data_IF_084495167012
#
_entry.id   IF_084495167012
#
_cell.length_a   1.000
_cell.length_b   1.000
_cell.length_c   1.000
_cell.angle_alpha   90.00
_cell.angle_beta   90.00
_cell.angle_gamma   90.00
#
_symmetry.space_group_name_H-M   'P 1'
#
loop_
_entity.id
_entity.type
_entity.pdbx_description
1 polymer ?
#
# COMPACT_ATOMS: atom_id res chain seq x y z
N UNK A 1 -7.24 15.33 -17.70
CA UNK A 1 -5.97 16.37 -16.79
C UNK A 1 -6.56 16.86 -15.42
N UNK A 2 -8.10 16.88 -15.26
CA UNK A 2 -8.55 17.03 -13.59
C UNK A 2 -8.08 16.54 -12.63
N UNK A 3 -8.23 14.86 -12.86
CA UNK A 3 -7.89 13.60 -11.81
C UNK A 3 -6.80 13.71 -11.43
N UNK A 4 -5.62 13.78 -12.06
CA UNK A 4 -4.17 13.83 -11.98
C UNK A 4 -3.96 14.69 -10.72
N UNK A 5 -2.92 14.53 -9.61
CA UNK A 5 -2.17 15.15 -8.33
C UNK A 5 -0.78 14.86 -8.69
N UNK A 6 -0.18 13.61 -9.04
CA UNK A 6 0.97 13.39 -8.72
C UNK A 6 1.26 11.93 -10.10
N UNK A 7 2.34 11.91 -10.35
CA UNK A 7 2.22 10.67 -11.55
C UNK A 7 2.98 9.79 -10.11
N UNK A 8 2.27 9.37 -9.64
CA UNK A 8 2.92 8.37 -8.34
C UNK A 8 1.60 7.06 -9.33
N UNK A 9 2.74 5.93 -9.68
CA UNK A 9 2.21 4.26 -10.21
C UNK A 9 2.64 3.09 -9.94
N UNK A 10 1.90 2.44 -9.83
CA UNK A 10 2.54 0.77 -10.03
C UNK A 10 1.86 -0.11 -10.99
N UNK A 11 2.70 -1.22 -11.06
CA UNK A 11 1.94 -2.25 -12.20
C UNK A 11 2.08 -3.60 -11.45
N UNK A 12 0.58 -3.86 -11.78
CA UNK A 12 0.42 -5.59 -11.28
C UNK A 12 0.12 -6.01 -12.81
N UNK A 13 0.99 -7.44 -12.94
CA UNK A 13 0.50 -8.44 -13.96
C UNK A 13 -0.34 -9.49 -13.76
N UNK A 14 -1.75 -9.41 -14.19
CA UNK A 14 -2.87 -10.40 -13.58
C UNK A 14 -2.68 -11.67 -13.86
N UNK A 15 -3.07 -12.83 -13.48
CA UNK A 15 -3.09 -13.89 -13.48
C UNK A 15 -3.47 -14.76 -15.51
N UNK A 16 -4.50 -13.78 -15.82
CA UNK A 16 -4.78 -13.37 -17.50
C UNK A 16 -3.58 -12.94 -18.37
N UNK A 17 -2.10 -12.39 -17.54
CA UNK A 17 -1.34 -11.44 -18.61
C UNK A 17 -1.61 -10.63 -18.73
N UNK A 18 -3.41 -9.44 -18.17
CA UNK A 18 -3.13 -8.18 -18.08
C UNK A 18 -2.62 -7.79 -17.42
N UNK A 19 -2.10 -6.39 -17.76
CA UNK A 19 -1.49 -5.60 -16.74
C UNK A 19 -1.96 -4.69 -16.31
N UNK A 20 -1.86 -4.30 -15.19
CA UNK A 20 -3.03 -3.29 -14.43
C UNK A 20 -2.26 -2.38 -13.82
N UNK A 21 -2.11 -0.66 -14.13
CA UNK A 21 -1.48 0.11 -13.76
C UNK A 21 -2.42 0.67 -12.64
N UNK A 22 -1.73 0.80 -11.15
CA UNK A 22 -2.90 1.40 -10.54
C UNK A 22 -1.98 3.11 -10.17
N UNK A 23 -2.72 4.44 -9.94
CA UNK A 23 -2.11 5.36 -10.18
C UNK A 23 -2.72 6.36 -9.35
N UNK A 24 -2.13 7.46 -8.41
CA UNK A 24 -2.44 7.91 -7.35
C UNK A 24 -3.36 9.27 -8.29
N UNK A 25 -4.73 9.89 -7.43
CA UNK A 25 -5.42 10.38 -7.98
C UNK A 25 -5.89 11.07 -7.25
N UNK A 26 -7.20 12.46 -7.51
CA UNK A 26 -7.50 12.99 -6.48
C UNK A 26 -8.72 12.39 -5.83
N UNK A 27 -9.27 11.62 -6.80
CA UNK A 27 -10.11 10.89 -6.33
C UNK A 27 -9.73 9.46 -5.52
N UNK A 28 -8.82 9.08 -5.20
CA UNK A 28 -8.01 8.19 -4.51
C UNK A 28 -7.12 7.20 -5.79
N UNK A 29 -7.15 6.04 -5.63
CA UNK A 29 -6.87 5.06 -6.48
C UNK A 29 -7.11 5.04 -7.99
N UNK A 30 -6.73 5.24 -8.74
CA UNK A 30 -7.02 4.91 -10.50
C UNK A 30 -6.24 3.86 -10.89
N UNK A 31 -7.06 3.02 -11.63
CA UNK A 31 -6.96 1.66 -12.37
C UNK A 31 -7.03 1.60 -13.83
N UNK A 32 -5.89 1.50 -14.96
CA UNK A 32 -5.74 1.68 -16.42
C UNK A 32 -5.31 0.32 -16.66
N UNK A 33 -5.91 -0.42 -17.70
CA UNK A 33 -5.15 -2.20 -18.01
C UNK A 33 -4.62 -1.80 -19.49
N UNK A 34 -3.82 -3.02 -19.39
CA UNK A 34 -3.41 -2.98 -20.62
C UNK A 34 -3.20 -4.98 -21.18
N UNK A 35 -4.01 -4.86 -22.52
CA UNK A 35 -3.71 -6.33 -22.67
C UNK A 35 -2.62 -6.85 -23.58
N UNK A 36 -2.26 -6.00 -24.23
CA UNK A 36 -1.23 -5.94 -25.14
C UNK A 36 0.21 -5.42 -24.72
N UNK A 37 0.63 -6.02 -23.49
CA UNK A 37 2.15 -5.83 -22.84
C UNK A 37 2.60 -4.57 -22.76
N UNK A 38 1.02 -3.68 -22.80
CA UNK A 38 1.55 -2.30 -22.21
C UNK A 38 1.93 -1.16 -23.32
N UNK A 39 1.58 -1.73 -24.67
CA UNK A 39 1.31 -0.71 -26.00
C UNK A 39 0.11 0.43 -25.74
N UNK A 40 -0.86 -0.12 -25.03
CA UNK A 40 -2.26 0.35 -25.21
C UNK A 40 -2.54 0.21 -23.25
N UNK A 41 -3.09 1.67 -23.18
CA UNK A 41 -3.60 1.15 -22.31
C UNK A 41 -5.59 1.80 -22.00
N UNK A 42 -6.40 1.14 -21.53
CA UNK A 42 -7.62 1.78 -21.05
C UNK A 42 -7.61 3.41 -20.40
N UNK A 43 -8.85 4.26 -20.62
CA UNK A 43 -8.69 5.06 -19.80
C UNK A 43 -8.58 4.69 -18.16
N UNK A 44 -8.02 5.43 -17.92
CA UNK A 44 -8.05 5.87 -15.88
C UNK A 44 -9.01 5.83 -15.58
N UNK A 45 -9.42 4.75 -15.14
CA UNK A 45 -11.05 4.77 -13.84
C UNK A 45 -10.38 4.37 -12.68
N UNK A 46 -11.60 5.29 -11.38
CA UNK A 46 -11.64 4.60 -10.16
C UNK A 46 -11.38 2.97 -10.13
N UNK A 47 -10.69 2.25 -9.17
CA UNK A 47 -10.57 1.30 -8.89
C UNK A 47 -11.50 0.77 -7.53
N UNK A 48 -12.60 1.25 -7.39
CA UNK A 48 -12.82 1.29 -6.05
C UNK A 48 -12.69 1.37 -4.99
N UNK A 49 -11.29 0.83 -5.23
CA UNK A 49 -10.48 1.06 -3.67
C UNK A 49 -11.29 2.44 -2.76
N UNK A 50 -11.43 2.86 -1.56
CA UNK A 50 -11.47 3.79 -1.05
C UNK A 50 -10.00 5.00 -0.64
N UNK A 51 -9.52 5.77 -1.01
CA UNK A 51 -7.46 6.64 -0.28
C UNK A 51 -8.13 7.93 -0.62
N UNK A 52 -7.32 8.59 0.27
CA UNK A 52 -7.10 10.08 0.09
C UNK A 52 -6.04 10.41 -0.78
N UNK A 53 -6.27 11.45 -1.77
CA UNK A 53 -4.74 11.68 -2.18
C UNK A 53 -3.17 11.69 -1.82
N UNK A 54 -2.77 10.50 -1.69
CA UNK A 54 -1.89 9.91 -1.35
C UNK A 54 -1.10 8.82 -1.63
N UNK A 55 0.08 8.71 -1.95
CA UNK A 55 0.83 7.49 -1.79
C UNK A 55 0.18 6.02 -1.34
N UNK A 56 0.09 4.79 -2.36
CA UNK A 56 -0.24 3.76 -1.60
C UNK A 56 0.95 2.77 -1.98
N UNK A 57 1.18 1.72 -2.18
CA UNK A 57 1.95 0.76 -2.19
C UNK A 57 1.26 -0.79 -2.72
N UNK A 58 1.28 -1.40 -3.57
CA UNK A 58 0.38 -2.69 -4.09
C UNK A 58 1.65 -3.66 -4.93
N UNK A 59 1.29 -4.88 -4.64
CA UNK A 59 2.51 -5.99 -5.02
C UNK A 59 1.97 -7.64 -5.30
N UNK A 60 2.31 -8.31 -5.98
CA UNK A 60 1.83 -9.53 -6.59
C UNK A 60 3.40 -10.28 -5.24
N UNK A 61 2.80 -11.13 -3.93
CA UNK A 61 3.64 -11.81 -3.29
C UNK A 61 4.23 -12.91 -4.05
N UNK A 62 4.97 -13.87 -3.64
CA UNK A 62 5.73 -14.94 -3.88
C UNK A 62 4.78 -16.28 -3.90
N UNK A 63 3.19 -16.19 -3.04
CA UNK A 63 2.21 -17.04 -2.99
C UNK A 63 1.22 -16.41 -4.29
N UNK A 64 1.71 -15.71 -5.11
CA UNK A 64 0.40 -15.45 -5.88
C UNK A 64 -0.65 -14.11 -5.19
N UNK A 65 -0.89 -14.16 -4.36
CA UNK A 65 -1.62 -13.03 -3.72
C UNK A 65 -1.38 -11.67 -3.79
N UNK A 66 -2.09 -10.45 -4.06
CA UNK A 66 -2.06 -9.41 -4.09
C UNK A 66 -1.76 -8.50 -2.68
N UNK A 67 -0.62 -7.95 -2.55
CA UNK A 67 -0.74 -6.99 -0.97
C UNK A 67 -0.86 -5.85 -1.51
N UNK A 68 -1.64 -5.01 -0.75
CA UNK A 68 -2.02 -3.61 -0.50
C UNK A 68 -1.84 -2.81 0.34
N UNK A 69 -1.09 -2.02 0.77
CA UNK A 69 -0.94 -1.09 2.08
C UNK A 69 -1.51 0.14 1.52
N UNK A 70 -2.67 0.39 2.09
CA UNK A 70 -3.23 2.00 1.78
C UNK A 70 -3.56 2.70 3.55
N UNK A 71 -4.26 3.66 3.43
CA UNK A 71 -4.83 4.43 4.54
C UNK A 71 -6.40 3.94 5.15
N UNK A 72 -6.52 3.63 6.23
CA UNK A 72 -7.68 3.54 6.61
C UNK A 72 -8.22 2.17 6.82
N UNK A 73 -9.38 1.66 7.13
CA UNK A 73 -10.40 0.32 6.77
C UNK A 73 -10.23 0.34 5.16
N UNK A 74 -10.83 -0.90 4.80
CA UNK A 74 -10.68 -1.30 3.59
C UNK A 74 -11.90 -0.58 2.48
N UNK A 75 -12.89 -0.20 3.48
CA UNK A 75 -14.10 0.07 3.32
C UNK A 75 -14.38 2.13 3.11
N UNK A 76 -13.49 2.52 3.30
CA UNK A 76 -13.46 3.91 3.99
C UNK A 76 -12.72 4.93 3.41
N UNK A 77 -12.56 5.94 2.97
CA UNK A 77 -11.31 6.86 2.29
C UNK A 77 -11.35 7.97 3.63
N UNK A 78 -10.34 7.40 4.23
CA UNK A 78 -10.00 8.35 5.22
C UNK A 78 -8.61 9.67 5.14
N UNK A 79 -8.21 10.33 5.79
CA UNK A 79 -7.18 10.45 5.53
C UNK A 79 -5.77 10.23 5.46
N UNK A 80 -4.56 10.63 5.46
CA UNK A 80 -3.20 10.17 5.59
C UNK A 80 -3.06 9.35 6.86
N UNK A 81 -3.55 8.48 7.29
CA UNK A 81 -3.67 7.92 8.89
C UNK A 81 -3.78 6.56 8.64
N UNK A 82 -3.59 5.66 9.68
CA UNK A 82 -4.02 4.27 9.84
C UNK A 82 -3.28 3.42 8.92
N UNK A 83 -1.96 3.93 8.43
CA UNK A 83 -1.34 3.09 7.51
C UNK A 83 -1.69 1.28 7.71
N UNK A 84 -2.55 0.49 6.90
CA UNK A 84 -2.93 -0.78 7.21
C UNK A 84 -2.50 -1.52 5.92
N UNK A 85 -2.07 -2.88 6.18
CA UNK A 85 -1.86 -4.12 4.97
C UNK A 85 -3.40 -5.13 4.67
N UNK A 86 -3.35 -5.35 3.67
CA UNK A 86 -4.48 -6.24 2.87
C UNK A 86 -4.31 -7.20 2.42
N UNK A 87 -4.73 -8.28 1.52
CA UNK A 87 -4.20 -8.84 0.64
C UNK A 87 -5.59 -9.45 0.31
N UNK A 88 -5.37 -9.93 -1.40
CA UNK A 88 -6.31 -10.37 -2.35
C UNK A 88 -5.72 -11.47 -3.39
N UNK A 89 -6.86 -12.46 -2.98
CA UNK A 89 -6.47 -13.93 -3.63
C UNK A 89 -6.99 -13.78 -5.18
N UNK A 90 -7.28 -12.90 -5.60
CA UNK A 90 -8.52 -12.64 -6.62
C UNK A 90 -8.10 -11.57 -8.11
N UNK A 91 -6.78 -11.01 -7.72
CA UNK A 91 -6.11 -10.11 -8.52
C UNK A 91 -7.05 -8.62 -7.94
N UNK A 92 -7.22 -8.63 -6.90
CA UNK A 92 -8.11 -7.03 -6.60
C UNK A 92 -9.14 -6.90 -6.52
N UNK A 93 -9.54 -8.17 -6.65
CA UNK A 93 -11.36 -7.75 -6.80
C UNK A 93 -12.31 -7.81 -5.97
N UNK A 94 -11.22 -8.63 -4.58
CA UNK A 94 -11.59 -8.66 -3.30
C UNK A 94 -10.82 -8.41 -1.78
N UNK A 95 -10.97 -7.88 -0.83
CA UNK A 95 -9.70 -7.91 -0.19
C UNK A 95 -10.19 -8.26 0.93
N UNK A 96 -8.82 -9.04 2.10
CA UNK A 96 -9.21 -9.32 3.51
C UNK A 96 -8.05 -9.00 4.26
N UNK A 97 -8.43 -9.49 5.81
CA UNK A 97 -7.50 -9.57 6.62
C UNK A 97 -7.45 -7.57 7.12
N UNK A 98 -6.51 -7.09 8.00
CA UNK A 98 -6.51 -6.06 7.89
C UNK A 98 -5.07 -5.74 8.79
N UNK A 99 -4.29 -5.75 8.66
CA UNK A 99 -3.04 -5.34 9.73
C UNK A 99 -3.03 -3.70 9.76
N UNK A 100 -3.12 -3.30 10.99
CA UNK A 100 -2.62 -1.65 11.16
C UNK A 100 -1.43 -1.79 11.18
N UNK A 101 -0.33 -1.49 10.64
CA UNK A 101 1.23 -1.24 11.03
C UNK A 101 1.36 -0.07 11.87
N UNK A 102 0.81 1.49 11.28
CA UNK A 102 0.53 2.57 12.10
C UNK A 102 -0.69 2.99 12.29
N UNK A 103 -0.78 3.64 13.53
CA UNK A 103 -2.81 4.42 14.26
C UNK A 103 -2.11 5.77 13.66
N UNK A 104 -0.71 6.02 13.33
CA UNK A 104 -0.46 7.71 13.65
C UNK A 104 -1.18 8.13 12.23
N UNK A 105 -1.53 9.61 12.45
CA UNK A 105 -2.19 11.06 11.24
C UNK A 105 -0.22 10.76 10.37
N UNK A 106 -0.57 11.42 9.35
CA UNK A 106 0.91 12.13 8.47
C UNK A 106 1.63 11.16 8.30
N UNK A 107 0.83 9.71 8.35
CA UNK A 107 2.13 8.60 7.75
C UNK A 107 1.53 8.92 6.51
N UNK A 108 2.81 8.32 5.28
CA UNK A 108 2.57 8.13 4.15
C UNK A 108 4.07 7.34 3.04
N UNK A 109 3.70 7.63 1.86
CA UNK A 109 4.40 6.74 1.31
C UNK A 109 5.26 5.45 1.71
N UNK A 110 4.18 4.35 2.05
CA UNK A 110 4.41 3.18 1.94
C UNK A 110 5.11 2.54 0.75
N UNK A 111 5.92 1.78 0.98
CA UNK A 111 7.12 1.17 -0.16
C UNK A 111 7.72 -0.20 0.13
N UNK A 112 8.24 -1.08 -0.17
CA UNK A 112 8.71 -2.21 0.43
C UNK A 112 8.22 -3.56 -0.47
N UNK A 113 9.38 -4.63 0.07
CA UNK A 113 9.60 -6.10 -0.58
C UNK A 113 9.23 -7.09 0.24
N UNK A 114 8.65 -8.39 -0.65
CA UNK A 114 8.71 -9.70 0.40
C UNK A 114 10.30 -10.15 0.11
N UNK A 115 11.13 -10.34 1.39
CA UNK A 115 12.08 -11.58 1.61
C UNK A 115 11.69 -12.85 1.28
N UNK A 116 12.95 -13.75 0.47
CA UNK A 116 13.46 -15.43 0.29
C UNK A 116 12.24 -15.96 1.48
N UNK A 117 12.47 -15.46 2.43
CA UNK A 117 11.77 -15.93 3.51
C UNK A 117 10.27 -15.96 3.71
N UNK A 118 9.47 -15.25 2.90
CA UNK A 118 8.31 -15.06 3.19
C UNK A 118 7.90 -13.74 3.87
N UNK A 119 9.16 -12.83 5.01
CA UNK A 119 8.73 -11.55 5.35
C UNK A 119 8.80 -10.82 4.38
N UNK A 120 7.28 -9.87 4.85
CA UNK A 120 7.30 -8.57 4.27
C UNK A 120 7.59 -7.47 5.16
N UNK A 121 8.38 -6.64 3.89
CA UNK A 121 9.03 -5.68 4.88
C UNK A 121 8.39 -4.18 4.08
N UNK A 122 7.94 -3.23 4.78
CA UNK A 122 7.29 -2.10 4.31
C UNK A 122 8.06 -0.91 5.12
N UNK A 123 8.31 0.12 4.52
CA UNK A 123 8.94 1.35 4.85
C UNK A 123 7.91 2.41 4.51
N UNK A 124 8.01 3.35 5.55
CA UNK A 124 7.24 4.45 5.23
C UNK A 124 7.83 5.73 6.08
N UNK A 125 7.48 6.98 5.50
CA UNK A 125 7.11 8.23 6.14
C UNK A 125 6.49 8.05 7.28
N UNK A 126 6.86 8.86 8.36
CA UNK A 126 5.51 10.11 9.12
C UNK A 126 5.92 11.37 9.84
N UNK A 127 5.21 12.15 9.58
CA UNK A 127 5.37 13.87 9.59
C UNK A 127 6.43 14.12 9.04
N UNK A 128 6.81 13.94 7.61
CA UNK A 128 7.28 14.35 6.90
C UNK A 128 8.24 15.78 7.10
N UNK A 129 7.41 16.88 7.40
CA UNK A 129 7.99 18.37 7.61
C UNK A 129 8.59 18.61 9.17
N UNK A 130 7.93 17.84 9.68
CA UNK A 130 8.34 17.69 11.64
C UNK A 130 9.22 17.37 11.73
N UNK A 131 8.63 15.98 12.69
CA UNK A 131 9.64 15.03 13.12
C UNK A 131 10.76 13.83 11.89
N UNK A 132 9.92 14.26 10.90
CA UNK A 132 10.81 13.06 9.56
C UNK A 132 10.84 11.92 9.90
N UNK A 133 10.06 11.53 10.23
CA UNK A 133 10.07 9.95 10.26
C UNK A 133 10.35 8.96 9.67
N UNK A 134 11.49 8.25 9.24
CA UNK A 134 11.01 6.87 8.51
C UNK A 134 11.36 5.61 9.11
N UNK A 135 9.94 4.93 9.58
CA UNK A 135 10.00 3.87 10.19
C UNK A 135 9.64 2.56 8.88
N UNK A 136 10.23 1.43 9.31
CA UNK A 136 9.30 -0.13 8.63
C UNK A 136 8.45 -0.98 9.60
N UNK A 137 7.91 -1.58 9.11
CA UNK A 137 7.07 -2.70 9.58
C UNK A 137 7.70 -4.17 8.88
N UNK A 138 7.28 -5.17 9.51
CA UNK A 138 7.75 -6.68 9.14
C UNK A 138 6.59 -7.55 10.06
N UNK A 139 6.33 -8.20 8.62
CA UNK A 139 4.75 -9.20 8.92
C UNK A 139 4.87 -10.08 8.00
N UNK A 140 3.74 -11.10 8.13
CA UNK A 140 3.96 -12.16 7.11
C UNK A 140 2.34 -12.13 6.71
N UNK A 141 1.72 -12.65 5.56
CA UNK A 141 0.67 -12.58 5.26
C UNK A 141 -0.61 -13.47 6.28
N UNK A 142 -0.44 -14.26 7.03
CA UNK A 142 -1.06 -14.98 8.16
C UNK A 142 -1.49 -13.51 9.24
N UNK A 143 -0.40 -12.94 9.17
CA UNK A 143 -0.74 -11.94 10.24
C UNK A 143 -1.67 -10.85 10.12
N UNK A 144 -1.72 -10.62 8.30
CA UNK A 144 -2.63 -9.40 7.49
C UNK A 144 -3.98 -10.15 7.79
N UNK A 145 -4.15 -11.24 7.42
CA UNK A 145 -5.37 -11.98 7.77
C UNK A 145 -5.77 -12.36 9.08
N UNK A 146 -5.24 -12.31 10.23
CA UNK A 146 -5.38 -12.50 11.61
C UNK A 146 -5.87 -11.25 12.17
N UNK A 147 -5.02 -9.80 11.56
CA UNK A 147 -4.80 -8.94 11.92
C UNK A 147 -4.28 -8.50 13.76
N UNK A 148 -3.49 -9.65 13.83
CA UNK A 148 -2.60 -9.98 14.92
C UNK A 148 -1.56 -8.86 15.15
N UNK A 149 -1.75 -7.55 15.01
CA UNK A 149 -0.93 -6.84 15.89
C UNK A 149 0.75 -7.28 16.68
N UNK A 150 -0.17 -8.50 17.57
CA UNK A 150 1.32 -8.80 18.75
C UNK A 150 1.69 -10.15 17.93
N UNK A 151 1.49 -11.03 17.49
CA UNK A 151 2.29 -11.80 17.03
C UNK A 151 3.87 -11.72 17.04
N UNK A 152 4.15 -12.37 17.87
CA UNK A 152 5.72 -12.35 18.30
C UNK A 152 6.99 -12.11 16.97
N UNK A 153 6.71 -12.28 15.76
CA UNK A 153 7.37 -12.13 14.70
C UNK A 153 6.98 -10.47 14.34
N UNK A 154 6.03 -10.14 14.53
CA UNK A 154 5.36 -8.88 13.66
C UNK A 154 6.44 -7.77 14.34
N UNK A 155 6.83 -7.13 13.59
CA UNK A 155 7.43 -5.61 14.00
C UNK A 155 6.95 -4.22 13.25
N UNK A 156 6.50 -3.57 14.27
CA UNK A 156 5.55 -2.31 14.10
C UNK A 156 6.41 -1.06 14.15
N UNK A 157 6.19 0.48 13.41
CA UNK A 157 7.28 1.28 13.80
C UNK A 157 8.66 1.08 14.20
N UNK A 158 9.53 0.20 13.50
CA UNK A 158 10.96 0.29 13.54
C UNK A 158 11.41 1.63 13.10
N UNK A 159 11.74 2.58 14.42
CA UNK A 159 12.76 3.55 13.29
C UNK A 159 13.75 3.58 12.79
N UNK A 160 14.05 3.97 11.45
CA UNK A 160 15.71 4.15 11.10
C UNK A 160 15.61 5.44 10.58
N UNK A 161 15.30 6.58 10.97
CA UNK A 161 15.65 7.82 11.03
C UNK A 161 14.63 8.66 11.55
N UNK A 162 15.18 9.89 12.06
CA UNK A 162 14.24 10.90 12.43
C UNK A 162 15.19 12.63 12.45
N UNK A 163 14.56 13.80 12.48
CA UNK A 163 14.69 14.86 12.65
C UNK A 163 15.90 14.74 14.07
N UNK A 164 16.84 15.52 14.19
CA UNK A 164 16.73 15.38 15.47
C UNK A 164 16.58 16.44 16.35
N UNK A 165 16.67 15.45 17.69
CA UNK A 165 15.16 16.77 18.90
C UNK A 165 15.97 17.87 18.78
N UNK A 166 15.22 18.88 18.66
CA UNK A 166 15.97 20.37 19.28
C UNK A 166 15.85 20.21 20.62
N UNK A 167 16.91 20.64 21.29
CA UNK A 167 17.44 20.86 22.64
C UNK A 167 16.75 21.78 23.03
#
# INVERSE_FOLDING_TARGET
>A
REARSYDEHSFIERADGTLACYVRTRYGIGCSQSADGGRNWSPLEPSGIPHPDARFFIRRLQSGNLLLVKHGPMTERTGRSHLTAFLSSDDGRTWQGGLLLDPREKVSYPDGQQAADGTIIIAYDCERVGAREIDWAGFREEDILSGDANAPRVRLRNRISASPSTR
#
